data_IF_982916067622
#
_entry.id   IF_982916067622
#
_cell.length_a   1.000
_cell.length_b   1.000
_cell.length_c   1.000
_cell.angle_alpha   90.00
_cell.angle_beta   90.00
_cell.angle_gamma   90.00
#
_symmetry.space_group_name_H-M   'P 1'
#
loop_
_entity.id
_entity.type
_entity.pdbx_description
1 polymer ?
#
# COMPACT_ATOMS: atom_id res chain seq x y z
N UNK A 1 22.25 34.31 25.38
CA UNK A 1 21.44 33.48 24.73
C UNK A 1 22.78 32.73 24.02
N UNK A 2 23.64 32.83 22.88
CA UNK A 2 24.11 32.52 22.19
C UNK A 2 25.12 31.61 23.29
N UNK A 3 25.80 32.36 24.24
CA UNK A 3 26.35 31.28 25.36
C UNK A 3 26.33 30.37 25.84
N UNK A 4 24.53 30.61 26.14
CA UNK A 4 24.24 29.56 26.89
C UNK A 4 24.08 28.19 26.25
N UNK A 5 24.32 28.69 25.18
CA UNK A 5 23.48 27.58 24.01
C UNK A 5 24.87 26.57 23.90
N UNK A 6 26.25 27.23 23.55
CA UNK A 6 27.60 26.90 23.27
C UNK A 6 27.84 26.31 24.51
N UNK A 7 27.26 26.59 25.85
CA UNK A 7 27.84 26.00 27.18
C UNK A 7 27.11 24.32 27.09
N UNK A 8 25.93 24.42 26.81
CA UNK A 8 25.45 23.75 26.63
C UNK A 8 25.39 22.61 25.76
N UNK A 9 25.90 22.99 24.55
CA UNK A 9 26.64 21.78 23.92
C UNK A 9 27.55 21.34 24.19
N UNK A 10 28.01 22.22 24.86
CA UNK A 10 30.12 21.83 25.05
C UNK A 10 29.64 20.74 25.96
N UNK A 11 28.57 20.78 27.31
CA UNK A 11 28.21 20.18 28.13
C UNK A 11 27.45 18.25 27.62
N UNK A 12 26.94 18.51 26.28
CA UNK A 12 26.52 17.38 25.96
C UNK A 12 25.09 17.00 26.21
N UNK A 13 24.41 18.41 26.13
CA UNK A 13 22.95 18.83 26.78
C UNK A 13 22.31 18.55 25.48
N UNK A 14 21.80 17.44 25.81
CA UNK A 14 20.61 17.37 24.53
C UNK A 14 19.38 17.54 24.89
N UNK A 15 18.30 18.58 24.60
CA UNK A 15 17.09 18.67 24.67
C UNK A 15 16.05 17.97 24.44
N UNK A 16 15.42 17.53 25.41
CA UNK A 16 14.08 16.59 25.94
C UNK A 16 13.25 16.62 24.48
N UNK A 17 13.24 15.56 23.55
CA UNK A 17 12.34 16.12 22.44
C UNK A 17 10.54 15.75 22.89
N UNK A 18 9.74 15.54 24.20
CA UNK A 18 8.60 15.90 24.60
C UNK A 18 8.41 16.84 25.22
N UNK A 19 9.63 17.68 26.21
CA UNK A 19 9.53 18.66 26.74
C UNK A 19 9.33 19.85 25.71
N UNK A 20 10.45 19.81 24.01
CA UNK A 20 10.22 20.63 22.98
C UNK A 20 8.53 20.24 22.13
N UNK A 21 8.10 19.40 22.17
CA UNK A 21 7.20 19.25 21.58
C UNK A 21 5.75 20.03 22.43
N UNK A 22 5.56 19.85 23.91
CA UNK A 22 4.62 21.01 24.24
C UNK A 22 4.86 22.55 23.98
N UNK A 23 5.97 22.96 23.72
CA UNK A 23 6.05 23.77 23.32
C UNK A 23 5.58 24.58 22.02
N UNK A 24 6.03 24.03 21.25
CA UNK A 24 5.69 23.64 19.60
C UNK A 24 4.58 23.37 19.19
N UNK A 25 3.85 22.54 19.95
CA UNK A 25 2.77 21.88 19.17
C UNK A 25 2.87 20.50 18.10
N UNK A 26 4.36 20.32 18.29
CA UNK A 26 4.47 19.67 16.77
C UNK A 26 5.43 18.67 17.29
N UNK A 27 5.36 17.04 17.14
CA UNK A 27 6.57 15.76 17.45
C UNK A 27 7.75 15.65 16.53
N UNK A 28 7.46 16.09 15.11
CA UNK A 28 8.17 16.01 14.13
C UNK A 28 8.43 14.27 13.88
N UNK A 29 7.11 13.79 13.97
CA UNK A 29 7.20 12.08 14.07
C UNK A 29 5.83 12.06 13.39
N UNK A 30 6.22 10.48 12.33
CA UNK A 30 4.81 10.79 11.37
C UNK A 30 5.14 8.49 11.52
N UNK A 31 3.63 9.05 11.83
CA UNK A 31 3.30 7.72 12.08
C UNK A 31 2.77 6.78 11.00
N UNK A 32 3.30 5.24 10.83
CA UNK A 32 3.35 4.05 10.04
C UNK A 32 1.92 3.45 10.41
N UNK A 33 0.88 3.15 9.84
CA UNK A 33 -0.17 2.16 10.12
C UNK A 33 0.09 1.17 8.87
N UNK A 34 0.67 -0.13 8.79
CA UNK A 34 0.85 -1.14 8.05
C UNK A 34 0.60 -2.52 8.85
N UNK A 35 -0.02 -3.54 8.18
CA UNK A 35 -0.72 -4.38 8.64
C UNK A 35 -0.97 -5.24 7.19
N UNK A 36 0.46 -6.46 7.54
CA UNK A 36 0.48 -7.18 6.58
C UNK A 36 -0.58 -8.15 6.75
N UNK A 37 -1.17 -8.70 5.82
CA UNK A 37 -2.18 -10.01 5.90
C UNK A 37 -1.39 -11.24 5.62
N UNK A 38 -0.73 -10.67 4.24
CA UNK A 38 -0.04 -11.78 3.62
C UNK A 38 1.57 -12.68 4.72
N UNK A 39 1.65 -12.15 5.61
CA UNK A 39 2.64 -12.94 6.52
C UNK A 39 3.95 -12.40 5.98
N UNK A 40 4.26 -11.29 5.09
CA UNK A 40 5.24 -11.33 4.45
C UNK A 40 6.20 -10.35 5.09
N UNK A 41 5.55 -8.91 5.95
CA UNK A 41 5.77 -8.63 6.91
C UNK A 41 6.57 -6.97 6.20
N UNK A 42 7.58 -6.65 6.11
CA UNK A 42 8.46 -5.79 6.31
C UNK A 42 9.40 -6.02 4.95
N UNK A 43 9.12 -7.42 4.31
CA UNK A 43 9.82 -7.93 2.70
C UNK A 43 8.75 -7.80 1.98
N UNK A 44 7.71 -7.36 2.22
CA UNK A 44 6.93 -7.40 0.66
C UNK A 44 7.68 -6.40 0.04
N UNK A 45 8.27 -6.45 -1.13
CA UNK A 45 8.98 -5.34 -2.04
C UNK A 45 8.30 -4.08 -2.34
N UNK A 46 6.93 -4.22 -2.76
CA UNK A 46 6.14 -2.95 -3.12
C UNK A 46 6.49 -1.98 -1.97
N UNK A 47 5.84 -2.80 -1.01
CA UNK A 47 5.69 -1.73 0.35
C UNK A 47 6.83 -1.56 1.28
N UNK A 48 7.78 -2.38 1.03
CA UNK A 48 8.89 -1.88 1.77
C UNK A 48 9.85 -0.88 0.98
N UNK A 49 9.42 -0.79 -0.38
CA UNK A 49 9.99 0.59 -1.19
C UNK A 49 9.66 1.82 -1.16
N UNK A 50 8.15 1.56 -1.07
CA UNK A 50 7.39 2.39 -0.47
C UNK A 50 7.83 3.25 0.93
N UNK A 51 7.93 2.17 2.11
CA UNK A 51 8.49 2.64 3.37
C UNK A 51 9.80 2.94 3.42
N UNK A 52 10.78 2.40 2.47
CA UNK A 52 12.14 2.83 2.53
C UNK A 52 12.00 4.61 2.03
N UNK A 53 11.35 4.88 0.95
CA UNK A 53 10.94 6.28 0.44
C UNK A 53 10.55 7.38 1.18
N UNK A 54 9.60 7.01 2.10
CA UNK A 54 8.81 7.26 3.48
C UNK A 54 9.96 7.54 4.41
N UNK A 55 10.54 6.56 4.60
CA UNK A 55 11.86 7.25 5.50
C UNK A 55 12.91 8.30 5.29
N UNK A 56 13.39 7.87 4.20
CA UNK A 56 14.16 9.19 3.18
C UNK A 56 13.76 10.46 3.35
N UNK A 57 12.51 10.17 3.02
CA UNK A 57 12.16 11.70 2.65
C UNK A 57 11.65 12.61 4.34
N UNK A 58 11.33 11.39 5.26
CA UNK A 58 10.89 11.87 6.27
C UNK A 58 12.05 12.59 7.24
N UNK A 59 13.27 11.83 7.08
CA UNK A 59 14.74 11.96 7.50
C UNK A 59 15.15 13.30 6.76
N UNK A 60 15.15 13.45 5.61
CA UNK A 60 15.35 14.62 4.73
C UNK A 60 14.86 15.89 5.75
N UNK A 61 13.14 15.71 5.74
CA UNK A 61 12.39 16.62 6.22
C UNK A 61 12.23 17.13 7.40
N UNK A 62 13.54 15.97 8.62
CA UNK A 62 13.89 16.27 10.05
C UNK A 62 12.46 15.58 10.78
N UNK A 63 11.63 14.62 10.20
CA UNK A 63 10.81 14.06 10.95
C UNK A 63 11.27 12.39 11.75
N UNK A 64 11.20 11.84 12.78
CA UNK A 64 10.97 10.48 12.86
C UNK A 64 9.84 9.75 12.46
N UNK A 65 10.36 8.28 12.26
CA UNK A 65 9.07 7.32 11.73
C UNK A 65 8.77 6.21 13.02
N UNK A 66 7.89 6.23 13.01
CA UNK A 66 6.72 5.06 14.12
C UNK A 66 5.73 4.42 13.36
N UNK A 67 6.05 3.24 13.70
CA UNK A 67 4.89 2.40 13.45
C UNK A 67 3.52 2.28 14.75
N UNK A 68 2.08 2.74 14.08
CA UNK A 68 1.23 2.44 14.49
C UNK A 68 0.86 1.00 15.14
N UNK A 69 0.25 0.58 16.22
CA UNK A 69 0.13 -0.69 16.33
C UNK A 69 -1.29 -0.82 17.58
N UNK A 70 -2.09 -1.88 17.53
CA UNK A 70 -2.88 -2.26 18.61
C UNK A 70 -1.87 -2.91 20.30
N UNK A 71 -1.18 -3.14 20.05
CA UNK A 71 -0.45 -3.49 21.24
C UNK A 71 1.04 -2.30 21.50
N UNK A 72 0.61 -1.85 23.03
CA UNK A 72 1.33 -1.16 23.33
C UNK A 72 1.36 -1.65 24.83
N UNK A 73 2.67 -1.17 25.42
CA UNK A 73 3.20 -1.60 26.79
C UNK A 73 2.15 -2.38 27.39
N UNK A 74 1.83 -3.82 27.17
CA UNK A 74 0.92 -4.56 27.37
C UNK A 74 -0.76 -3.88 27.57
N UNK A 75 -0.99 -3.14 26.89
CA UNK A 75 -2.44 -2.51 27.17
C UNK A 75 -2.77 -3.07 25.18
N UNK A 76 -4.12 -3.26 25.35
CA UNK A 76 -4.63 -3.16 23.64
C UNK A 76 -5.10 -1.35 23.56
N UNK A 77 -4.75 -1.06 22.40
CA UNK A 77 -4.77 0.45 22.13
C UNK A 77 -5.58 0.33 20.86
N UNK A 78 -7.11 0.96 20.09
CA UNK A 78 -6.76 1.32 18.83
C UNK A 78 -6.01 1.70 17.81
N UNK A 79 -5.93 2.19 16.82
CA UNK A 79 -4.92 2.88 16.26
C UNK A 79 -4.59 4.25 16.38
N UNK A 80 -6.24 5.13 16.49
CA UNK A 80 -6.20 6.72 16.87
C UNK A 80 -5.52 6.35 18.24
N UNK A 81 -5.85 5.85 19.17
CA UNK A 81 -5.23 6.02 20.49
C UNK A 81 -4.13 5.96 20.60
N UNK A 82 -3.07 4.79 19.90
CA UNK A 82 -1.77 5.26 19.99
C UNK A 82 -0.94 6.32 18.76
N UNK A 83 -1.72 6.31 18.16
CA UNK A 83 -1.38 7.90 17.24
C UNK A 83 -1.24 8.73 18.46
N UNK A 84 -2.40 9.01 18.99
CA UNK A 84 -2.40 9.94 20.08
C UNK A 84 -1.26 10.02 21.12
N UNK A 85 -1.36 8.28 21.86
CA UNK A 85 -0.27 8.66 22.27
C UNK A 85 1.09 8.82 22.16
N UNK A 86 1.52 8.61 20.85
CA UNK A 86 2.65 8.66 20.21
C UNK A 86 2.88 10.28 19.92
N UNK A 87 1.14 11.02 19.97
CA UNK A 87 1.17 12.46 19.73
C UNK A 87 2.12 12.42 18.12
N UNK A 88 1.81 11.80 17.11
CA UNK A 88 1.89 11.85 15.56
C UNK A 88 1.63 13.03 14.99
N UNK A 89 2.31 13.79 14.51
CA UNK A 89 2.09 14.86 13.76
C UNK A 89 1.50 14.45 12.41
N UNK A 90 0.90 13.26 11.43
CA UNK A 90 -0.23 12.66 10.69
C UNK A 90 0.90 11.13 10.82
N UNK A 91 -0.67 10.60 9.93
CA UNK A 91 -0.51 8.45 10.13
C UNK A 91 -0.39 8.33 8.30
N UNK A 92 0.71 7.47 7.76
CA UNK A 92 0.59 6.93 6.58
C UNK A 92 0.30 5.21 6.51
N UNK A 93 -0.98 5.07 6.06
CA UNK A 93 -1.73 3.98 6.26
C UNK A 93 -1.65 2.89 4.78
N UNK A 94 -1.37 1.75 5.18
CA UNK A 94 -1.07 0.98 3.81
C UNK A 94 -1.09 -0.18 4.68
N UNK A 95 -1.50 -1.13 3.05
CA UNK A 95 -2.03 -2.63 3.70
C UNK A 95 -2.46 -2.91 4.27
N UNK A 96 -3.75 -2.13 4.60
CA UNK A 96 -4.49 -2.27 5.90
C UNK A 96 -6.14 -3.20 5.23
N UNK A 97 -7.00 -3.44 5.73
CA UNK A 97 -8.41 -3.37 5.59
C UNK A 97 -8.84 -2.00 6.07
N UNK A 98 -9.09 -1.47 4.85
CA UNK A 98 -9.49 -0.17 4.54
C UNK A 98 -11.09 0.04 5.24
N UNK A 99 -11.60 -1.37 5.19
CA UNK A 99 -12.81 -1.01 6.13
C UNK A 99 -13.16 -1.50 7.45
N UNK A 100 -11.89 -1.80 8.19
CA UNK A 100 -11.49 -2.48 9.31
C UNK A 100 -12.21 -0.76 9.99
N UNK A 101 -13.08 -0.45 11.24
CA UNK A 101 -13.38 0.21 12.15
C UNK A 101 -12.60 1.27 12.40
N UNK A 102 -11.10 0.74 12.94
CA UNK A 102 -10.70 1.34 13.58
C UNK A 102 -9.62 2.06 12.69
N UNK A 103 -9.57 1.43 11.13
CA UNK A 103 -8.73 2.35 10.23
C UNK A 103 -9.98 3.91 9.93
N UNK A 104 -11.06 3.16 10.21
CA UNK A 104 -12.03 4.30 9.35
C UNK A 104 -12.12 5.40 11.10
N UNK A 105 -11.65 5.04 11.88
CA UNK A 105 -12.12 6.14 13.22
C UNK A 105 -10.87 7.01 13.06
N UNK A 106 -9.28 6.56 12.88
CA UNK A 106 -8.28 7.08 12.64
C UNK A 106 -8.22 8.32 11.63
N UNK A 107 -9.09 7.47 10.17
CA UNK A 107 -9.61 8.48 9.08
C UNK A 107 -9.85 9.93 9.68
N UNK A 108 -11.28 9.50 9.85
CA UNK A 108 -12.32 10.22 10.92
C UNK A 108 -11.85 11.16 11.69
N UNK A 109 -10.56 10.71 12.15
CA UNK A 109 -10.31 11.45 13.30
C UNK A 109 -9.44 13.21 13.03
N UNK A 110 -8.76 13.70 13.88
CA UNK A 110 -8.25 15.16 13.55
C UNK A 110 -6.85 14.94 13.41
N UNK A 111 -6.33 13.51 13.44
CA UNK A 111 -4.98 13.23 12.96
C UNK A 111 -4.71 13.46 11.57
N UNK A 112 -4.12 14.03 11.15
CA UNK A 112 -3.86 14.46 9.63
C UNK A 112 -3.27 12.97 8.88
N UNK A 113 -3.73 12.27 7.64
CA UNK A 113 -3.84 10.83 7.34
C UNK A 113 -3.25 10.86 5.66
N UNK A 114 -2.69 10.21 5.24
CA UNK A 114 -2.55 9.77 3.66
C UNK A 114 -2.87 8.28 3.85
N UNK A 115 -3.62 7.97 3.00
CA UNK A 115 -3.51 6.44 2.27
C UNK A 115 -2.76 5.96 1.33
N UNK A 116 -2.46 4.96 1.46
CA UNK A 116 -1.96 4.15 -0.02
C UNK A 116 -2.89 3.22 -0.65
N UNK A 117 -3.33 3.66 -1.74
CA UNK A 117 -3.63 2.80 -2.77
C UNK A 117 -5.28 2.51 -2.54
N UNK A 118 -5.86 3.41 -1.67
CA UNK A 118 -7.57 3.29 -1.04
C UNK A 118 -8.16 5.18 -0.87
N UNK A 119 -9.28 5.42 -1.01
CA UNK A 119 -9.40 6.62 -1.34
C UNK A 119 -10.53 6.69 -0.23
N UNK A 120 -10.45 7.87 0.82
CA UNK A 120 -11.87 8.16 1.56
C UNK A 120 -12.08 9.33 0.87
N UNK A 121 -13.66 9.68 1.22
CA UNK A 121 -14.08 11.20 1.18
C UNK A 121 -13.20 11.85 2.10
N UNK A 122 -12.70 13.09 1.49
CA UNK A 122 -12.45 14.03 2.20
C UNK A 122 -10.92 14.00 3.08
N UNK A 123 -10.20 12.73 2.35
CA UNK A 123 -9.12 12.52 2.53
C UNK A 123 -7.84 12.63 1.64
N UNK A 124 -6.77 12.34 1.73
CA UNK A 124 -5.30 12.73 0.40
C UNK A 124 -5.60 11.03 0.51
N UNK A 125 -4.78 10.82 -0.38
CA UNK A 125 -4.67 9.12 -0.57
C UNK A 125 -3.38 9.19 -2.19
N UNK A 126 -2.42 8.23 -2.18
CA UNK A 126 -1.62 8.36 -3.10
C UNK A 126 -1.85 6.62 -4.06
N UNK A 127 -2.27 7.07 -5.06
CA UNK A 127 -3.33 6.16 -6.09
C UNK A 127 -1.85 5.26 -6.80
N UNK A 128 -1.96 4.08 -7.31
CA UNK A 128 -1.25 3.28 -8.42
C UNK A 128 -2.23 3.81 -9.36
N UNK A 129 -1.42 4.26 -10.87
CA UNK A 129 -2.24 3.94 -11.66
C UNK A 129 -3.15 2.75 -12.19
N UNK A 130 -3.76 2.15 -11.55
CA UNK A 130 -3.99 0.59 -11.75
C UNK A 130 -4.66 0.45 -12.98
N UNK A 131 -5.92 1.47 -13.46
CA UNK A 131 -6.54 1.34 -15.16
C UNK A 131 -5.56 0.98 -16.22
N UNK A 132 -4.72 2.41 -15.76
CA UNK A 132 -4.07 2.81 -17.69
C UNK A 132 -2.62 1.90 -17.31
N UNK A 133 -2.03 1.34 -15.60
CA UNK A 133 -0.86 0.00 -15.91
C UNK A 133 -1.80 -1.27 -16.78
N UNK A 134 -2.63 -1.72 -16.27
CA UNK A 134 -3.12 -2.65 -17.17
C UNK A 134 -3.67 -2.52 -18.46
N UNK A 135 -3.93 -1.46 -18.79
CA UNK A 135 -4.57 -1.33 -20.32
C UNK A 135 -3.31 -1.46 -20.73
N UNK A 136 -2.11 -0.79 -20.34
CA UNK A 136 -0.60 -1.12 -20.98
C UNK A 136 -0.38 -2.14 -21.65
N UNK A 137 -0.59 -3.17 -20.27
CA UNK A 137 -0.31 -4.96 -20.11
C UNK A 137 -0.69 -5.32 -21.15
N UNK A 138 -2.69 -4.92 -21.62
CA UNK A 138 -3.06 -5.83 -22.72
C UNK A 138 -2.57 -5.51 -23.95
N UNK A 139 -2.78 -4.14 -24.30
CA UNK A 139 -1.69 -3.50 -25.63
C UNK A 139 -0.53 -3.82 -25.87
N UNK A 140 0.00 -3.42 -24.77
CA UNK A 140 1.35 -4.39 -25.14
C UNK A 140 1.59 -6.22 -25.57
N UNK A 141 0.73 -7.21 -24.71
CA UNK A 141 0.41 -8.60 -24.80
C UNK A 141 0.00 -8.31 -26.64
N UNK A 142 -1.09 -7.80 -27.24
CA UNK A 142 -1.47 -7.61 -28.43
C UNK A 142 -1.04 -7.21 -29.39
N UNK A 143 0.05 -6.17 -29.13
CA UNK A 143 1.16 -5.97 -29.82
C UNK A 143 2.29 -7.21 -30.20
N UNK A 144 2.62 -7.65 -29.37
CA UNK A 144 3.08 -8.94 -29.63
C UNK A 144 2.34 -10.31 -30.20
N UNK A 145 1.35 -10.02 -31.06
CA UNK A 145 0.44 -10.80 -31.77
C UNK A 145 -0.89 -12.16 -30.99
N UNK A 146 -0.63 -11.43 -29.70
CA UNK A 146 -1.71 -12.55 -28.40
C UNK A 146 -3.25 -11.77 -28.85
N UNK A 147 -3.97 -12.92 -28.60
CA UNK A 147 -5.14 -12.35 -29.03
C UNK A 147 -6.26 -12.79 -27.77
N UNK A 148 -5.89 -13.96 -27.71
CA UNK A 148 -6.48 -14.61 -26.77
C UNK A 148 -5.49 -14.63 -24.96
N UNK A 149 -5.50 -13.24 -24.18
CA UNK A 149 -5.57 -12.82 -23.33
C UNK A 149 -6.20 -13.45 -21.93
N UNK A 150 -5.89 -13.77 -21.33
CA UNK A 150 -6.37 -14.20 -19.65
C UNK A 150 -5.90 -13.74 -18.82
N UNK A 151 -6.47 -12.89 -17.61
CA UNK A 151 -6.25 -12.51 -16.19
C UNK A 151 -6.53 -12.86 -15.22
N UNK A 152 -5.34 -13.54 -14.56
CA UNK A 152 -5.63 -14.00 -12.91
C UNK A 152 -5.13 -12.68 -12.20
N UNK A 153 -6.35 -12.49 -11.69
CA UNK A 153 -6.19 -11.30 -10.60
C UNK A 153 -6.29 -11.40 -9.21
N UNK A 154 -5.43 -10.24 -8.70
CA UNK A 154 -6.25 -10.88 -7.26
C UNK A 154 -6.86 -10.90 -6.35
N UNK A 155 -7.12 -10.80 -4.81
CA UNK A 155 -7.88 -10.68 -4.52
C UNK A 155 -8.92 -9.33 -4.15
N UNK A 156 -9.95 -9.41 -3.86
CA UNK A 156 -11.54 -8.61 -4.27
C UNK A 156 -10.94 -7.18 -3.24
N UNK A 157 -10.01 -6.29 -4.00
CA UNK A 157 -10.32 -5.15 -3.49
C UNK A 157 -10.28 -4.29 -4.95
N UNK A 158 -10.05 -2.12 -3.78
CA UNK A 158 -10.19 -1.58 -4.88
C UNK A 158 -9.03 -1.55 -6.15
N UNK A 159 -7.87 -1.72 -5.56
CA UNK A 159 -6.93 -2.13 -6.43
C UNK A 159 -7.08 -3.23 -7.97
N UNK A 160 -7.68 -4.44 -7.37
CA UNK A 160 -8.50 -5.79 -8.26
C UNK A 160 -9.61 -4.67 -9.23
N UNK A 161 -10.39 -4.34 -8.95
CA UNK A 161 -11.02 -3.68 -9.27
C UNK A 161 -11.06 -2.79 -10.69
N UNK A 162 -10.07 -1.91 -10.18
CA UNK A 162 -9.37 -0.73 -11.21
C UNK A 162 -8.64 -1.44 -12.18
N UNK A 163 -7.88 -2.78 -11.91
CA UNK A 163 -7.30 -3.52 -12.90
C UNK A 163 -7.79 -4.14 -13.73
N UNK A 164 -9.14 -4.90 -13.41
CA UNK A 164 -10.07 -5.57 -14.12
C UNK A 164 -11.06 -4.68 -15.16
N UNK A 165 -11.19 -3.14 -14.36
CA UNK A 165 -11.97 -2.45 -15.52
C UNK A 165 -10.59 -1.59 -16.93
N UNK A 166 -9.43 -1.51 -16.48
CA UNK A 166 -8.39 -1.49 -17.57
C UNK A 166 -7.92 -2.61 -18.35
N UNK A 167 -8.34 -3.88 -17.75
CA UNK A 167 -8.34 -4.94 -18.83
C UNK A 167 -9.51 -4.97 -19.71
N UNK A 168 -10.69 -4.84 -19.46
CA UNK A 168 -11.80 -4.86 -20.16
C UNK A 168 -11.72 -3.69 -21.45
N UNK A 169 -11.53 -2.65 -20.41
CA UNK A 169 -11.15 -1.56 -21.67
C UNK A 169 -10.10 -1.54 -22.92
N UNK A 170 -9.20 -2.24 -22.47
CA UNK A 170 -7.95 -2.35 -23.00
C UNK A 170 -8.57 -3.31 -24.50
N UNK A 171 -9.32 -4.75 -23.98
CA UNK A 171 -9.77 -5.87 -24.41
C UNK A 171 -10.86 -4.84 -25.56
N UNK A 172 -12.01 -4.05 -25.17
CA UNK A 172 -12.91 -3.80 -25.88
C UNK A 172 -12.24 -2.60 -27.16
N UNK A 173 -11.54 -1.63 -26.48
CA UNK A 173 -10.43 -0.45 -27.59
C UNK A 173 -9.84 -1.99 -28.81
N UNK A 174 -9.40 -2.78 -28.71
CA UNK A 174 -8.37 -3.14 -29.26
C UNK A 174 -9.36 -4.78 -30.40
N UNK A 175 -10.88 -4.51 -29.82
CA UNK A 175 -12.12 -5.82 -30.71
C UNK A 175 -11.70 -6.42 -30.30
N UNK A 176 -10.82 -6.97 -29.32
CA UNK A 176 -10.63 -8.36 -28.68
C UNK A 176 -11.44 -9.00 -27.96
N UNK A 177 -12.18 -10.47 -28.33
CA UNK A 177 -13.05 -10.95 -27.80
C UNK A 177 -12.59 -11.38 -26.17
N UNK A 178 -13.42 -11.37 -25.01
CA UNK A 178 -13.18 -11.62 -23.54
C UNK A 178 -13.82 -13.08 -23.22
N UNK A 179 -13.16 -14.02 -23.54
CA UNK A 179 -13.87 -15.12 -22.74
C UNK A 179 -13.82 -15.37 -21.02
N UNK A 180 -15.30 -15.67 -20.87
CA UNK A 180 -15.10 -15.68 -19.15
C UNK A 180 -14.13 -16.48 -18.47
N UNK A 181 -14.14 -17.61 -19.33
CA UNK A 181 -13.17 -18.59 -18.45
C UNK A 181 -11.44 -17.89 -18.65
N UNK A 182 -11.12 -16.85 -19.31
CA UNK A 182 -9.64 -16.40 -19.11
C UNK A 182 -9.82 -15.22 -18.11
N UNK A 183 -10.72 -14.92 -17.21
CA UNK A 183 -10.53 -13.76 -16.16
C UNK A 183 -10.46 -15.01 -14.45
N UNK A 184 -9.70 -15.04 -13.82
CA UNK A 184 -9.54 -16.25 -12.90
C UNK A 184 -9.32 -15.65 -11.75
N UNK A 185 -10.07 -16.14 -10.52
CA UNK A 185 -9.96 -15.25 -9.30
C UNK A 185 -8.31 -15.83 -8.56
N UNK A 186 -7.52 -14.83 -8.31
CA UNK A 186 -6.19 -15.10 -7.43
C UNK A 186 -5.62 -14.66 -6.51
N UNK A 187 -4.86 -14.92 -5.93
CA UNK A 187 -4.37 -13.99 -4.44
C UNK A 187 -3.08 -13.24 -4.79
N UNK A 188 -2.97 -12.43 -4.32
CA UNK A 188 -1.40 -11.44 -4.62
C UNK A 188 -0.28 -12.34 -3.61
N UNK A 189 0.46 -12.22 -4.15
CA UNK A 189 1.89 -13.12 -3.67
C UNK A 189 1.67 -14.33 -3.52
N UNK A 190 0.50 -15.07 -3.75
CA UNK A 190 0.87 -16.59 -4.07
C UNK A 190 0.49 -17.46 -5.06
N UNK A 191 2.09 -17.60 -5.06
CA UNK A 191 2.35 -18.24 -6.32
C UNK A 191 1.67 -19.97 -7.09
N UNK A 192 0.86 -20.48 -5.08
CA UNK A 192 0.16 -22.03 -5.44
C UNK A 192 -1.29 -21.51 -6.03
N UNK A 193 -1.70 -20.64 -5.80
CA UNK A 193 -2.90 -20.60 -6.10
C UNK A 193 -3.05 -19.85 -7.81
N UNK A 194 -2.15 -18.88 -8.02
CA UNK A 194 -1.64 -18.42 -9.54
C UNK A 194 -1.32 -19.78 -10.14
N UNK A 195 -0.58 -20.79 -9.63
CA UNK A 195 -0.29 -21.90 -10.22
C UNK A 195 -1.40 -22.71 -10.85
N UNK A 196 -2.71 -23.05 -9.66
CA UNK A 196 -3.69 -23.97 -9.78
C UNK A 196 -4.39 -23.15 -10.89
N UNK A 197 -4.77 -21.87 -11.08
CA UNK A 197 -5.50 -21.42 -12.19
C UNK A 197 -5.30 -20.99 -13.02
N UNK A 198 -3.99 -20.79 -13.40
CA UNK A 198 -2.74 -20.90 -14.94
C UNK A 198 -3.12 -22.30 -15.40
N UNK A 199 -2.84 -23.74 -14.35
CA UNK A 199 -2.96 -25.35 -14.99
C UNK A 199 -4.58 -25.15 -15.22
N UNK A 200 -5.63 -24.63 -14.90
CA UNK A 200 -6.68 -24.79 -15.32
C UNK A 200 -7.27 -23.98 -16.80
N UNK A 201 -6.50 -23.12 -17.21
CA UNK A 201 -6.43 -21.88 -18.20
C UNK A 201 -6.19 -23.00 -19.69
N UNK A 202 -4.96 -23.58 -19.03
CA UNK A 202 -3.62 -24.53 -19.89
C UNK A 202 -4.75 -25.59 -20.10
N UNK A 203 -5.64 -25.41 -19.51
CA UNK A 203 -6.21 -27.26 -19.97
C UNK A 203 -7.47 -27.20 -20.27
N UNK A 204 -7.79 -26.11 -21.10
CA UNK A 204 -9.07 -25.46 -21.94
C UNK A 204 -8.68 -25.89 -23.18
N UNK A 205 -9.57 -26.50 -23.86
CA UNK A 205 -9.69 -26.51 -25.56
C UNK A 205 -9.19 -25.49 -26.09
N UNK A 206 -10.01 -24.14 -26.15
CA UNK A 206 -9.85 -22.73 -26.60
C UNK A 206 -8.53 -22.37 -25.15
N UNK A 207 -7.34 -22.65 -25.20
CA UNK A 207 -6.62 -22.23 -24.27
C UNK A 207 -6.23 -20.86 -24.37
N UNK A 208 -5.74 -19.86 -23.49
CA UNK A 208 -4.79 -18.35 -23.95
C UNK A 208 -3.64 -19.08 -24.60
N UNK A 209 -2.81 -17.70 -24.95
CA UNK A 209 -1.86 -17.50 -25.33
C UNK A 209 -1.04 -16.49 -24.99
N UNK A 210 -1.66 -15.66 -23.85
CA UNK A 210 -0.97 -14.94 -22.83
C UNK A 210 -2.21 -15.07 -21.76
N UNK A 211 -1.08 -14.82 -20.36
CA UNK A 211 -1.97 -14.79 -18.86
C UNK A 211 -1.13 -13.64 -18.30
N UNK A 212 -1.77 -12.53 -17.68
CA UNK A 212 -1.37 -11.29 -16.90
C UNK A 212 -1.72 -11.63 -15.24
N UNK A 213 -0.44 -11.68 -14.75
CA UNK A 213 -0.93 -12.43 -13.33
C UNK A 213 -1.05 -10.92 -12.10
N UNK A 214 -1.44 -11.52 -11.09
CA UNK A 214 -1.82 -9.67 -10.36
C UNK A 214 -0.75 -9.55 -10.01
N UNK A 215 0.40 -9.94 -9.37
CA UNK A 215 2.21 -9.88 -9.71
C UNK A 215 2.92 -10.67 -10.18
N UNK A 216 4.43 -10.21 -9.91
CA UNK A 216 5.56 -10.90 -10.04
C UNK A 216 6.21 -11.90 -9.58
N UNK A 217 5.59 -12.00 -8.08
CA UNK A 217 5.67 -13.19 -7.02
C UNK A 217 4.69 -14.20 -7.58
N UNK A 218 3.74 -13.69 -7.99
CA UNK A 218 2.28 -14.49 -8.45
C UNK A 218 2.61 -15.47 -9.67
N UNK A 219 3.80 -14.91 -10.48
CA UNK A 219 4.09 -16.09 -11.85
C UNK A 219 4.97 -16.76 -11.46
N UNK A 220 6.04 -17.09 -10.10
CA UNK A 220 7.33 -17.39 -10.51
C UNK A 220 6.81 -18.67 -9.58
#
# INVERSE_FOLDING_TARGET
IAFICKTAKEMGYIPNASARSLKLKKTYSIGILFVDKTSSGLRHEYFSSILDALKVEAEKSGNDVTFISQNVTNEHMTYLEHARYRNVDGVVIASVDFNDPQVIELVKSEVPTVTIDYVYNNSTAIMSNNVDGLESLVKYAASKGHKKIAFIHGEETDVTSKRLAGFYKAMEELKLKVNPDYVKDGLYHDPRVSGQETKKLLSLDDRPTCIIYPDDISLI
#
